data_IF_678810452091
#
_entry.id   IF_678810452091
#
_cell.length_a   1.000
_cell.length_b   1.000
_cell.length_c   1.000
_cell.angle_alpha   90.00
_cell.angle_beta   90.00
_cell.angle_gamma   90.00
#
_symmetry.space_group_name_H-M   'P 1'
#
loop_
_entity.id
_entity.type
_entity.pdbx_description
1 polymer ?
#
# COMPACT_ATOMS: atom_id res chain seq x y z
N UNK A 1 -30.94 -60.19 17.52
CA UNK A 1 -29.56 -60.68 17.45
C UNK A 1 -28.78 -59.15 17.78
N UNK A 2 -27.59 -58.40 18.35
CA UNK A 2 -26.10 -58.73 18.83
C UNK A 2 -26.06 -57.86 18.01
N UNK A 3 -25.16 -56.88 18.20
CA UNK A 3 -23.56 -57.45 18.41
C UNK A 3 -22.92 -55.80 19.04
N UNK A 4 -23.01 -56.07 20.36
CA UNK A 4 -22.48 -54.77 20.87
C UNK A 4 -21.21 -55.40 20.78
N UNK A 5 -20.14 -53.68 20.75
CA UNK A 5 -18.37 -54.15 21.23
C UNK A 5 -17.85 -52.81 21.73
N UNK A 6 -17.94 -53.43 22.84
CA UNK A 6 -17.33 -52.36 23.76
C UNK A 6 -15.62 -52.23 23.16
N UNK A 7 -15.00 -50.62 23.70
CA UNK A 7 -13.80 -50.74 24.62
C UNK A 7 -13.36 -49.62 24.75
N UNK A 8 -12.57 -49.92 25.90
CA UNK A 8 -12.29 -49.43 27.20
C UNK A 8 -11.30 -48.43 27.17
N UNK A 9 -11.29 -47.03 28.21
CA UNK A 9 -10.52 -46.41 28.79
C UNK A 9 -9.34 -45.63 28.42
N UNK A 10 -9.01 -44.68 29.43
CA UNK A 10 -7.87 -43.74 29.34
C UNK A 10 -7.80 -42.94 28.38
N UNK A 11 -7.71 -41.65 28.94
CA UNK A 11 -7.12 -41.02 30.33
C UNK A 11 -6.06 -39.89 29.43
N UNK A 12 -5.21 -39.12 30.88
CA UNK A 12 -5.22 -37.47 30.49
C UNK A 12 -5.44 -36.73 29.78
N UNK A 13 -6.17 -36.11 31.11
CA UNK A 13 -6.32 -34.35 31.26
C UNK A 13 -4.63 -33.77 30.39
N UNK A 14 -4.87 -33.10 29.25
CA UNK A 14 -4.18 -31.69 28.51
C UNK A 14 -4.67 -30.89 29.09
N UNK A 15 -4.13 -30.07 29.57
CA UNK A 15 -4.52 -28.71 30.32
C UNK A 15 -3.11 -28.18 28.73
N UNK A 16 -4.16 -27.60 28.01
CA UNK A 16 -3.53 -26.71 27.34
C UNK A 16 -2.74 -25.42 27.65
N UNK A 17 -1.38 -25.44 27.65
CA UNK A 17 -0.50 -24.21 27.91
C UNK A 17 -0.90 -23.45 27.12
N UNK A 18 -1.83 -22.46 27.13
CA UNK A 18 -1.98 -21.53 25.95
C UNK A 18 -0.49 -20.55 26.30
N UNK A 19 0.18 -20.64 25.08
CA UNK A 19 1.36 -19.76 25.06
C UNK A 19 0.20 -19.10 23.93
N UNK A 20 0.11 -17.83 24.70
CA UNK A 20 -0.19 -16.24 24.15
C UNK A 20 0.93 -16.04 23.27
N UNK A 21 1.38 -16.75 22.07
CA UNK A 21 2.01 -16.19 21.14
C UNK A 21 0.46 -15.08 20.93
N UNK A 22 1.01 -13.54 21.30
CA UNK A 22 0.74 -12.44 20.55
C UNK A 22 0.95 -12.79 19.12
N UNK A 23 0.00 -12.65 18.25
CA UNK A 23 -0.02 -12.65 16.65
C UNK A 23 0.40 -11.41 16.63
N UNK A 24 1.59 -10.79 16.78
CA UNK A 24 2.05 -9.70 16.10
C UNK A 24 2.15 -9.67 14.80
N UNK A 25 1.46 -9.78 14.06
CA UNK A 25 1.00 -9.69 13.08
C UNK A 25 1.95 -8.16 13.01
N UNK A 26 3.05 -8.51 11.57
CA UNK A 26 3.85 -7.13 11.81
C UNK A 26 2.72 -6.54 10.55
N UNK A 27 1.78 -5.41 11.42
CA UNK A 27 0.87 -4.28 10.44
C UNK A 27 2.07 -3.61 9.59
N UNK A 28 2.30 -4.16 8.36
CA UNK A 28 2.70 -3.41 7.50
C UNK A 28 2.64 -1.62 8.00
N UNK A 29 3.55 -0.54 7.17
CA UNK A 29 3.48 0.92 7.54
C UNK A 29 1.91 1.05 7.34
N UNK A 30 0.94 1.99 8.01
CA UNK A 30 -0.18 2.31 8.11
C UNK A 30 -0.06 3.58 7.35
N UNK A 31 -0.99 3.35 5.77
CA UNK A 31 -0.92 4.43 4.66
C UNK A 31 -2.06 5.39 4.89
N UNK A 32 -1.72 6.32 4.89
CA UNK A 32 -2.61 8.08 3.86
C UNK A 32 -2.27 8.20 2.77
N UNK A 33 -3.58 8.86 2.31
CA UNK A 33 -3.28 9.47 1.18
C UNK A 33 -2.99 11.18 1.23
N UNK A 34 -2.27 11.54 0.68
CA UNK A 34 -1.40 12.66 0.32
C UNK A 34 -2.74 13.66 -0.20
N UNK A 35 -2.96 14.87 0.07
CA UNK A 35 -4.40 16.12 -0.07
C UNK A 35 -3.12 16.07 -0.95
N UNK A 36 -3.51 16.61 -2.30
CA UNK A 36 -2.84 17.32 -3.60
C UNK A 36 -4.04 18.58 -4.06
N UNK A 37 -3.18 19.14 -4.55
CA UNK A 37 -4.05 20.72 -4.79
C UNK A 37 -4.49 19.92 -6.32
N UNK A 38 -5.98 20.61 -6.60
CA UNK A 38 -6.06 20.35 -8.04
C UNK A 38 -5.48 21.44 -9.07
N UNK A 39 -5.74 21.26 -10.16
CA UNK A 39 -5.68 19.86 -10.87
C UNK A 39 -4.43 18.95 -10.46
N UNK A 40 -5.63 17.64 -10.57
CA UNK A 40 -4.58 16.57 -10.19
C UNK A 40 -3.75 15.82 -11.07
N UNK A 41 -3.15 16.54 -11.42
CA UNK A 41 -1.88 16.26 -13.25
C UNK A 41 -0.30 16.22 -12.55
N UNK A 42 -0.44 15.20 -11.18
CA UNK A 42 1.03 15.22 -10.40
C UNK A 42 1.55 13.84 -10.82
N UNK A 43 2.42 13.59 -10.88
CA UNK A 43 3.49 12.78 -11.08
C UNK A 43 4.82 13.05 -10.21
N UNK A 44 5.58 11.78 -9.77
CA UNK A 44 6.63 11.59 -9.22
C UNK A 44 7.94 12.78 -10.03
N UNK A 45 8.40 13.81 -8.62
CA UNK A 45 9.56 14.30 -9.48
C UNK A 45 11.02 13.85 -9.39
N UNK A 46 11.74 14.59 -9.52
CA UNK A 46 13.80 13.46 -9.60
C UNK A 46 13.62 13.40 -8.19
N UNK A 47 12.98 13.73 -6.99
CA UNK A 47 13.29 13.20 -5.70
C UNK A 47 13.15 11.53 -5.74
N UNK A 48 12.01 11.16 -6.60
CA UNK A 48 11.47 9.60 -6.30
C UNK A 48 11.87 8.85 -7.85
N UNK A 49 11.58 9.63 -8.86
CA UNK A 49 11.57 9.06 -10.40
C UNK A 49 13.24 9.15 -11.09
N UNK A 50 13.99 8.35 -11.69
CA UNK A 50 13.70 7.32 -11.60
C UNK A 50 14.57 6.00 -10.39
N UNK A 51 14.89 6.37 -9.41
CA UNK A 51 16.12 6.07 -8.45
C UNK A 51 15.12 5.53 -7.25
N UNK A 52 13.99 5.75 -6.96
CA UNK A 52 13.44 5.41 -5.97
C UNK A 52 12.28 4.00 -6.50
N UNK A 53 12.34 4.18 -7.54
CA UNK A 53 11.25 3.09 -8.41
C UNK A 53 11.31 1.46 -7.45
N UNK A 54 10.33 0.75 -7.11
CA UNK A 54 10.01 -0.34 -6.83
C UNK A 54 9.94 -1.29 -7.83
N UNK A 55 8.56 -0.88 -8.83
CA UNK A 55 7.76 -1.65 -9.67
C UNK A 55 6.74 -0.27 -9.68
N UNK A 56 6.53 -0.80 -11.29
CA UNK A 56 5.48 0.52 -12.21
C UNK A 56 4.48 -0.81 -12.75
N UNK A 57 3.59 -0.29 -13.15
CA UNK A 57 2.19 -0.61 -13.50
C UNK A 57 1.35 0.04 -14.52
N UNK A 58 0.58 -1.09 -15.50
CA UNK A 58 -0.34 0.38 -16.25
C UNK A 58 -1.50 -0.75 -16.47
N UNK A 59 -2.92 -0.30 -16.37
CA UNK A 59 -4.01 -1.12 -17.13
C UNK A 59 -4.58 0.18 -18.28
N UNK A 60 -5.88 -0.66 -18.60
CA UNK A 60 -6.89 0.31 -19.46
C UNK A 60 -7.48 0.99 -18.86
N UNK A 61 -8.30 2.35 -19.37
CA UNK A 61 -8.82 3.03 -18.29
C UNK A 61 -10.52 1.98 -18.25
N UNK A 62 -10.50 1.26 -18.98
CA UNK A 62 -12.18 0.68 -18.85
C UNK A 62 -12.15 -0.32 -17.37
N UNK A 63 -10.97 -1.06 -17.38
CA UNK A 63 -10.63 -1.50 -16.06
C UNK A 63 -11.16 -1.04 -14.46
N UNK A 64 -10.59 0.33 -14.36
CA UNK A 64 -10.50 0.83 -13.28
C UNK A 64 -10.83 2.52 -13.25
N UNK A 65 -11.45 3.12 -12.32
CA UNK A 65 -11.45 4.66 -11.80
C UNK A 65 -10.37 4.90 -11.28
N UNK A 66 -10.21 6.57 -10.62
CA UNK A 66 -8.82 6.71 -10.19
C UNK A 66 -8.50 5.99 -8.71
N UNK A 67 -9.86 5.96 -7.63
CA UNK A 67 -9.63 5.00 -6.49
C UNK A 67 -9.53 3.66 -6.48
N UNK A 68 -9.87 3.29 -7.35
CA UNK A 68 -9.83 2.05 -7.63
C UNK A 68 -8.49 1.64 -8.20
N UNK A 69 -7.70 2.39 -9.43
CA UNK A 69 -6.59 1.96 -9.50
C UNK A 69 -5.26 2.60 -8.68
N UNK A 70 -5.72 3.62 -7.60
CA UNK A 70 -5.01 3.71 -6.92
C UNK A 70 -4.77 3.05 -5.53
N UNK A 71 -6.33 1.98 -5.22
CA UNK A 71 -6.60 1.49 -3.92
C UNK A 71 -5.80 -0.23 -4.94
N UNK A 72 -5.52 -0.18 -5.96
CA UNK A 72 -4.48 -1.63 -6.89
C UNK A 72 -3.50 -1.51 -6.31
N UNK A 73 -2.77 -0.14 -7.13
CA UNK A 73 -1.09 0.11 -6.66
C UNK A 73 -0.70 0.06 -5.16
N UNK A 74 -1.71 0.72 -4.48
CA UNK A 74 -1.25 0.38 -2.77
C UNK A 74 -1.25 -0.85 -2.42
N UNK A 75 -2.01 -1.54 -3.40
CA UNK A 75 -1.88 -3.49 -2.44
C UNK A 75 -0.78 -3.78 -2.83
N UNK A 76 -0.34 -3.61 -4.49
CA UNK A 76 0.98 -3.96 -4.84
C UNK A 76 2.33 -3.40 -4.04
N UNK A 77 2.21 -1.72 -3.45
CA UNK A 77 3.05 -1.78 -2.62
C UNK A 77 3.16 -2.31 -1.15
N UNK A 78 2.13 -2.63 -0.89
CA UNK A 78 1.97 -3.64 0.47
C UNK A 78 2.93 -5.10 0.33
N UNK A 79 2.81 -5.39 -0.64
CA UNK A 79 3.54 -6.70 -1.02
C UNK A 79 5.28 -6.47 -1.24
N UNK A 80 5.47 -5.30 -1.14
CA UNK A 80 6.93 -4.99 -0.90
C UNK A 80 7.32 -4.39 0.49
N UNK A 81 8.05 -4.46 1.30
CA UNK A 81 8.89 -4.60 2.78
C UNK A 81 8.98 -3.17 2.18
N UNK A 82 9.91 -2.65 1.50
CA UNK A 82 10.84 -1.23 0.98
C UNK A 82 10.03 -0.22 0.63
N UNK A 83 8.69 -0.94 0.11
CA UNK A 83 7.63 0.53 -0.41
C UNK A 83 6.90 1.29 1.20
N UNK A 84 7.10 2.71 0.78
CA UNK A 84 6.78 3.71 1.44
C UNK A 84 5.74 4.55 0.57
N UNK A 85 5.58 4.81 -0.44
CA UNK A 85 4.82 5.60 -1.42
C UNK A 85 4.58 4.76 -2.61
N UNK A 86 3.19 5.79 -2.77
CA UNK A 86 2.82 5.49 -3.86
C UNK A 86 2.86 6.52 -5.05
N UNK A 87 2.57 6.78 -6.77
CA UNK A 87 1.60 7.49 -7.23
C UNK A 87 0.66 6.60 -8.37
N UNK A 88 -0.34 7.47 -8.57
CA UNK A 88 -1.44 6.79 -9.34
C UNK A 88 -1.66 7.36 -10.43
N UNK A 89 -2.33 8.12 -11.53
CA UNK A 89 -2.41 8.69 -12.61
C UNK A 89 -3.38 8.37 -13.72
N UNK A 90 -3.58 8.93 -14.58
CA UNK A 90 -4.18 8.79 -15.96
C UNK A 90 -3.11 9.18 -17.12
N UNK A 91 -2.84 8.67 -17.82
CA UNK A 91 -1.62 9.80 -18.90
C UNK A 91 -2.03 8.94 -21.16
N UNK A 92 -1.55 9.57 -21.46
CA UNK A 92 -1.14 9.07 -22.68
C UNK A 92 -0.36 8.09 -22.65
N UNK A 93 -0.45 6.99 -23.28
CA UNK A 93 0.64 6.25 -23.67
C UNK A 93 1.30 6.65 -24.86
N UNK A 94 3.27 6.44 -24.26
CA UNK A 94 4.01 7.44 -25.39
C UNK A 94 4.22 5.31 -26.74
N UNK A 95 3.97 4.88 -26.36
CA UNK A 95 4.21 3.24 -27.29
C UNK A 95 3.34 3.09 -28.45
N UNK A 96 3.29 2.62 -29.03
CA UNK A 96 3.09 1.94 -30.19
C UNK A 96 1.20 1.65 -30.15
N UNK A 97 0.98 1.73 -29.06
CA UNK A 97 -0.77 1.68 -29.33
C UNK A 97 -1.58 2.75 -29.08
N UNK A 98 -0.66 3.37 -28.45
CA UNK A 98 -1.23 5.01 -28.25
C UNK A 98 -2.33 4.84 -27.02
N UNK A 99 -3.31 5.59 -26.68
CA UNK A 99 -4.16 5.72 -26.03
C UNK A 99 -3.30 6.30 -24.61
N UNK A 100 -5.05 6.20 -24.00
CA UNK A 100 -4.67 6.80 -22.40
C UNK A 100 -4.57 5.81 -21.52
N UNK A 101 -4.23 5.59 -20.49
CA UNK A 101 -3.86 4.80 -19.88
C UNK A 101 -4.00 4.75 -18.19
N UNK A 102 -3.95 4.04 -16.96
CA UNK A 102 -3.65 4.41 -16.09
C UNK A 102 -2.20 4.04 -15.50
N UNK A 103 -1.70 4.55 -15.09
CA UNK A 103 -0.04 4.35 -14.79
C UNK A 103 0.07 4.81 -12.96
N UNK A 104 0.87 3.68 -12.65
CA UNK A 104 1.10 3.20 -11.09
C UNK A 104 2.58 3.22 -11.09
N UNK A 105 2.89 3.34 -9.80
CA UNK A 105 4.49 3.36 -9.51
C UNK A 105 4.26 3.22 -8.13
N UNK A 106 5.53 2.43 -7.56
CA UNK A 106 5.11 1.83 -6.26
C UNK A 106 6.94 2.38 -5.52
N UNK A 107 6.89 3.27 -4.64
CA UNK A 107 8.62 3.94 -4.53
C UNK A 107 8.98 3.37 -2.59
N UNK A 108 10.27 3.52 -2.68
CA UNK A 108 10.44 3.42 -1.88
C UNK A 108 11.33 4.77 -1.33
N UNK A 109 12.02 4.83 0.13
CA UNK A 109 12.75 6.38 0.33
C UNK A 109 11.96 6.88 1.67
N UNK A 110 11.21 6.29 2.04
CA UNK A 110 10.50 7.27 3.60
C UNK A 110 8.87 7.25 2.69
N UNK A 111 8.40 8.73 3.76
CA UNK A 111 7.27 9.42 3.63
C UNK A 111 7.86 10.38 2.82
N UNK A 112 6.26 10.91 1.68
CA UNK A 112 6.70 11.39 1.29
C UNK A 112 5.70 12.89 1.05
N UNK A 113 5.79 14.08 0.45
CA UNK A 113 5.05 15.14 0.25
C UNK A 113 4.77 16.02 -0.56
N UNK A 114 4.01 16.69 -1.04
CA UNK A 114 3.37 17.34 -2.06
C UNK A 114 4.36 17.71 -2.94
N UNK A 115 5.98 18.54 -1.85
CA UNK A 115 6.95 18.60 -3.06
C UNK A 115 7.93 17.60 -3.60
N UNK A 116 7.73 16.15 -3.63
CA UNK A 116 8.15 15.21 -3.73
C UNK A 116 7.71 14.90 -5.73
N UNK A 117 6.29 15.69 -5.84
CA UNK A 117 6.08 15.49 -7.09
C UNK A 117 6.05 16.94 -7.91
N UNK A 118 5.78 17.02 -9.15
CA UNK A 118 5.74 18.01 -9.99
C UNK A 118 4.44 17.67 -10.85
N UNK A 119 3.51 18.95 -11.33
CA UNK A 119 2.30 18.72 -12.36
C UNK A 119 3.24 18.71 -13.97
N UNK A 120 2.56 18.24 -14.78
CA UNK A 120 2.95 17.39 -15.89
C UNK A 120 1.63 17.40 -16.56
N UNK A 121 1.43 18.05 -17.85
CA UNK A 121 0.72 18.20 -18.94
C UNK A 121 0.13 17.07 -19.68
N UNK A 122 -0.85 16.51 -19.54
CA UNK A 122 -1.69 15.40 -20.14
C UNK A 122 -1.81 14.18 -19.26
N UNK A 123 -1.56 14.61 -17.62
CA UNK A 123 -1.92 13.58 -16.71
C UNK A 123 -2.88 13.82 -15.96
N UNK A 124 -3.65 13.26 -15.25
CA UNK A 124 -4.74 13.40 -14.63
C UNK A 124 -5.04 12.16 -13.79
N UNK A 125 -6.44 12.79 -12.53
CA UNK A 125 -6.74 12.23 -11.69
C UNK A 125 -5.41 11.13 -10.59
N UNK A 126 -4.57 11.99 -10.56
CA UNK A 126 -3.45 12.05 -9.27
C UNK A 126 -3.80 11.66 -8.30
N UNK A 127 -3.70 10.18 -7.76
CA UNK A 127 -4.07 9.56 -5.92
C UNK A 127 -2.61 9.77 -5.55
N UNK A 128 -2.00 10.10 -4.35
CA UNK A 128 -0.72 9.75 -4.43
C UNK A 128 -1.47 8.73 -2.67
N UNK A 129 -0.62 7.57 -2.46
CA UNK A 129 -0.67 7.52 -0.87
C UNK A 129 1.02 7.55 -0.10
N UNK A 130 1.10 7.45 1.29
CA UNK A 130 2.13 7.61 1.67
C UNK A 130 2.03 6.74 3.10
N UNK A 131 3.60 6.57 3.38
CA UNK A 131 3.35 6.15 5.16
C UNK A 131 3.04 7.36 6.25
N UNK A 132 2.44 6.86 6.97
CA UNK A 132 2.25 8.14 8.29
C UNK A 132 3.58 7.97 8.90
N UNK A 133 4.02 9.03 8.83
CA UNK A 133 5.25 9.32 9.95
C UNK A 133 4.95 9.57 11.28
N UNK A 134 5.51 8.28 11.92
CA UNK A 134 5.41 8.33 13.73
C UNK A 134 5.91 9.42 14.27
N UNK A 135 6.74 9.88 13.85
CA UNK A 135 7.54 10.48 14.73
C UNK A 135 7.07 12.15 15.11
N UNK A 136 5.36 12.61 14.56
CA UNK A 136 5.25 13.43 14.88
C UNK A 136 4.42 13.45 15.81
N UNK A 137 4.25 12.62 16.50
CA UNK A 137 3.49 12.57 17.73
C UNK A 137 4.26 12.60 19.09
N UNK A 138 5.51 12.44 19.28
CA UNK A 138 5.77 12.69 20.48
C UNK A 138 6.62 13.97 21.26
N UNK A 139 5.98 15.05 20.60
CA UNK A 139 6.10 15.98 21.32
C UNK A 139 5.42 16.71 22.45
N UNK A 140 4.55 16.01 23.18
CA UNK A 140 3.91 16.48 23.97
C UNK A 140 3.93 15.68 25.96
N UNK A 141 4.65 16.03 26.31
CA UNK A 141 4.87 15.25 27.44
C UNK A 141 6.28 15.24 28.52
N UNK A 142 6.69 16.15 28.46
CA UNK A 142 7.51 16.55 29.12
C UNK A 142 6.99 17.88 30.16
N UNK A 143 6.94 18.02 31.51
CA UNK A 143 6.99 18.96 32.52
C UNK A 143 5.72 19.54 32.92
N UNK A 144 5.35 18.63 33.64
CA UNK A 144 5.52 19.56 35.21
C UNK A 144 5.22 17.94 36.46
#
# INVERSE_FOLDING_TARGET
MKLTKALVAGGASFRAISFGRDQDTATGPDFKKLELDTPLNWVAGASLFPGNVIAGFNSELSQYDAQGWADYVLDQCKQYSACTSTVSYQATNSGSTGGRFWFGYVFRGGPTTAEDYVRETGVEDSIVFTIVDEDVFQVQGTDL
#
